data_IF_265129272253
#
_entry.id   IF_265129272253
#
_cell.length_a   1.000
_cell.length_b   1.000
_cell.length_c   1.000
_cell.angle_alpha   90.00
_cell.angle_beta   90.00
_cell.angle_gamma   90.00
#
_symmetry.space_group_name_H-M   'P 1'
#
loop_
_entity.id
_entity.type
_entity.pdbx_description
1 polymer ?
#
# COMPACT_ATOMS: atom_id res chain seq x y z
N UNK A 1 1.17 -57.96 -23.09
CA UNK A 1 0.67 -57.37 -21.94
C UNK A 1 -0.78 -56.23 -22.63
N UNK A 2 -1.70 -56.73 -21.78
CA UNK A 2 -3.05 -55.17 -22.45
C UNK A 2 -2.70 -54.10 -20.89
N UNK A 3 -2.36 -53.28 -21.48
CA UNK A 3 -2.66 -51.95 -20.58
C UNK A 3 -4.48 -51.35 -20.44
N UNK A 4 -5.32 -51.87 -19.78
CA UNK A 4 -5.74 -51.76 -18.93
C UNK A 4 -6.63 -49.78 -19.56
N UNK A 5 -7.04 -49.68 -21.01
CA UNK A 5 -7.78 -48.62 -20.86
C UNK A 5 -8.34 -47.76 -19.73
N UNK A 6 -8.50 -48.51 -18.91
CA UNK A 6 -9.05 -47.91 -17.71
C UNK A 6 -7.93 -47.10 -16.75
N UNK A 7 -7.24 -48.00 -16.48
CA UNK A 7 -5.88 -47.28 -16.00
C UNK A 7 -5.02 -46.04 -16.42
N UNK A 8 -5.44 -45.76 -17.41
CA UNK A 8 -4.88 -44.35 -18.18
C UNK A 8 -5.83 -43.27 -18.13
N UNK A 9 -6.84 -43.42 -17.94
CA UNK A 9 -7.69 -42.60 -17.70
C UNK A 9 -8.50 -41.76 -16.51
N UNK A 10 -8.01 -42.38 -15.18
CA UNK A 10 -7.99 -42.76 -14.30
C UNK A 10 -6.26 -41.66 -13.51
N UNK A 11 -5.69 -42.00 -14.67
CA UNK A 11 -4.15 -41.11 -14.25
C UNK A 11 -4.37 -39.82 -14.84
N UNK A 12 -5.22 -39.22 -16.07
CA UNK A 12 -5.37 -38.09 -16.72
C UNK A 12 -6.56 -37.57 -15.98
N UNK A 13 -7.81 -38.05 -15.32
CA UNK A 13 -7.97 -37.37 -14.57
C UNK A 13 -7.99 -36.99 -13.12
N UNK A 14 -6.90 -37.82 -12.39
CA UNK A 14 -6.20 -37.67 -11.28
C UNK A 14 -5.33 -36.40 -11.45
N UNK A 15 -4.26 -36.22 -12.62
CA UNK A 15 -3.71 -35.10 -13.18
C UNK A 15 -5.13 -33.72 -13.37
N UNK A 16 -5.83 -33.76 -13.62
CA UNK A 16 -6.85 -32.34 -13.91
C UNK A 16 -7.29 -32.65 -13.03
N UNK A 17 -7.40 -33.20 -11.58
CA UNK A 17 -7.79 -32.87 -10.24
C UNK A 17 -6.81 -32.11 -9.13
N UNK A 18 -5.21 -32.12 -9.64
CA UNK A 18 -4.24 -31.87 -9.32
C UNK A 18 -3.65 -30.33 -9.83
N UNK A 19 -3.59 -30.21 -11.08
CA UNK A 19 -3.73 -28.69 -11.76
C UNK A 19 -4.38 -28.07 -11.29
N UNK A 20 -4.47 -26.86 -10.37
CA UNK A 20 -4.22 -25.24 -10.64
C UNK A 20 -5.73 -25.17 -9.61
N UNK A 21 -5.11 -25.00 -8.20
CA UNK A 21 -5.74 -23.95 -7.48
C UNK A 21 -5.25 -22.71 -8.45
N UNK A 22 -6.26 -22.04 -9.01
CA UNK A 22 -5.98 -20.53 -9.50
C UNK A 22 -5.06 -19.74 -9.25
N UNK A 23 -4.39 -19.10 -9.51
CA UNK A 23 -3.65 -17.43 -9.25
C UNK A 23 -4.57 -17.16 -8.13
N UNK A 24 -5.46 -16.26 -8.36
CA UNK A 24 -6.24 -15.66 -7.36
C UNK A 24 -6.83 -16.80 -5.71
N UNK A 25 -7.06 -17.64 -6.42
CA UNK A 25 -7.56 -19.01 -4.85
C UNK A 25 -5.59 -18.95 -4.25
N UNK A 26 -5.07 -19.35 -3.96
CA UNK A 26 -3.76 -19.10 -4.00
C UNK A 26 -3.18 -17.66 -3.12
N UNK A 27 -3.98 -16.43 -3.72
CA UNK A 27 -3.44 -15.39 -2.84
C UNK A 27 -4.88 -15.25 -2.30
N UNK A 28 -5.88 -15.23 -2.49
CA UNK A 28 -6.64 -15.52 -1.80
C UNK A 28 -7.18 -15.99 -0.33
N UNK A 29 -5.92 -17.70 0.02
CA UNK A 29 -5.97 -18.27 0.98
C UNK A 29 -4.90 -17.44 1.60
N UNK A 30 -3.56 -16.98 0.89
CA UNK A 30 -2.59 -16.55 1.61
C UNK A 30 -3.19 -15.38 2.12
N UNK A 31 -3.74 -14.14 1.97
CA UNK A 31 -4.41 -12.98 2.62
C UNK A 31 -5.02 -13.43 3.47
N UNK A 32 -5.95 -14.36 3.46
CA UNK A 32 -7.04 -15.17 4.08
C UNK A 32 -5.86 -15.40 5.26
N UNK A 33 -4.71 -16.11 5.38
CA UNK A 33 -4.24 -16.58 6.62
C UNK A 33 -3.30 -15.38 7.47
N UNK A 34 -2.97 -14.05 6.89
CA UNK A 34 -2.42 -13.26 6.94
C UNK A 34 -3.46 -12.37 7.93
N UNK A 35 -4.43 -12.63 7.51
CA UNK A 35 -5.78 -12.01 8.41
C UNK A 35 -5.92 -12.78 9.76
N UNK A 36 -5.79 -14.15 9.58
CA UNK A 36 -5.79 -15.27 10.56
C UNK A 36 -5.22 -14.73 11.69
N UNK A 37 -3.65 -13.93 11.42
CA UNK A 37 -2.98 -13.61 12.38
C UNK A 37 -3.39 -12.28 12.56
N UNK A 38 -3.74 -11.54 12.08
CA UNK A 38 -4.47 -9.94 12.62
C UNK A 38 -4.98 -10.78 13.55
N UNK A 39 -6.00 -11.63 13.57
CA UNK A 39 -7.32 -11.77 14.34
C UNK A 39 -6.61 -12.57 15.66
N UNK A 40 -5.64 -13.22 16.01
CA UNK A 40 -5.05 -13.70 16.98
C UNK A 40 -4.04 -12.84 17.72
N UNK A 41 -3.53 -11.54 16.87
CA UNK A 41 -3.17 -10.34 17.38
C UNK A 41 -4.22 -9.44 18.24
N UNK A 42 -5.39 -9.50 17.09
CA UNK A 42 -6.15 -8.48 17.97
C UNK A 42 -6.90 -9.37 19.15
N UNK A 43 -6.86 -10.65 19.40
CA UNK A 43 -7.31 -11.01 20.88
C UNK A 43 -6.53 -11.11 21.49
N UNK A 44 -5.04 -10.52 21.50
CA UNK A 44 -4.13 -10.95 22.25
C UNK A 44 -3.83 -9.45 22.63
N UNK A 45 -4.40 -8.26 22.21
CA UNK A 45 -4.31 -7.24 22.15
C UNK A 45 -4.90 -6.31 23.67
N UNK A 46 -3.54 -6.04 24.12
CA UNK A 46 -3.54 -5.59 25.50
C UNK A 46 -4.63 -4.71 24.93
N UNK A 47 -5.35 -3.95 26.58
CA UNK A 47 -6.17 -2.36 26.72
C UNK A 47 -6.03 -1.65 26.67
N UNK A 48 -4.23 -1.35 27.34
CA UNK A 48 -3.08 -0.41 27.39
C UNK A 48 -2.34 -0.36 26.60
N UNK A 49 -2.39 -1.14 24.99
CA UNK A 49 -1.60 -0.89 24.21
C UNK A 49 -1.92 0.62 23.46
N UNK A 50 -0.74 1.13 23.00
CA UNK A 50 -0.74 2.87 22.49
C UNK A 50 -1.94 2.45 20.88
N UNK A 51 -2.50 3.64 21.25
CA UNK A 51 -3.75 3.99 20.08
C UNK A 51 -3.31 3.80 18.60
N UNK A 52 -1.54 3.80 18.24
CA UNK A 52 -0.95 3.57 17.07
C UNK A 52 -0.90 2.15 16.38
N UNK A 53 -0.51 1.58 17.82
CA UNK A 53 -0.06 0.23 18.04
C UNK A 53 -1.60 -0.70 17.02
N UNK A 54 -2.67 -0.02 17.96
CA UNK A 54 -4.30 -0.66 17.61
C UNK A 54 -4.59 0.24 16.66
N UNK A 55 -4.38 0.87 15.83
CA UNK A 55 -4.99 1.86 14.31
C UNK A 55 -4.11 0.93 13.32
N UNK A 56 -2.54 0.54 13.81
CA UNK A 56 -2.34 -0.33 12.83
C UNK A 56 -2.88 -1.61 12.49
N UNK A 57 -3.06 -2.61 13.92
CA UNK A 57 -3.48 -3.98 13.19
C UNK A 57 -5.01 -4.44 13.05
N UNK A 58 -5.55 -2.75 13.69
CA UNK A 58 -7.24 -2.77 12.75
C UNK A 58 -6.65 -2.70 11.24
N UNK A 59 -6.51 -1.51 11.20
CA UNK A 59 -6.33 -1.05 9.92
C UNK A 59 -5.65 -2.30 8.87
N UNK A 60 -4.82 -3.19 8.93
CA UNK A 60 -4.43 -4.10 8.77
C UNK A 60 -5.65 -4.85 8.36
N UNK A 61 -6.01 -5.67 9.53
CA UNK A 61 -7.21 -6.68 9.05
C UNK A 61 -8.55 -6.10 8.08
N UNK A 62 -9.00 -4.90 8.53
CA UNK A 62 -9.96 -4.23 7.71
C UNK A 62 -9.37 -3.89 5.88
N UNK A 63 -8.61 -3.72 5.90
CA UNK A 63 -7.89 -3.76 4.23
C UNK A 63 -7.66 -4.97 3.65
N UNK A 64 -7.49 -6.36 4.39
CA UNK A 64 -7.50 -7.88 4.13
C UNK A 64 -9.36 -8.40 3.67
N UNK A 65 -10.30 -7.50 4.65
CA UNK A 65 -11.66 -8.03 4.55
C UNK A 65 -12.14 -7.76 3.46
N UNK A 66 -11.64 -5.81 3.41
CA UNK A 66 -12.28 -5.64 2.12
C UNK A 66 -11.60 -6.36 0.74
N UNK A 67 -10.67 -6.62 0.69
CA UNK A 67 -9.82 -7.23 -0.45
C UNK A 67 -10.36 -8.31 -0.63
N UNK A 68 -10.36 -9.08 0.51
CA UNK A 68 -11.11 -10.46 0.36
C UNK A 68 -12.65 -10.69 -0.27
N UNK A 69 -13.16 -9.54 0.53
CA UNK A 69 -14.84 -9.23 -0.15
C UNK A 69 -15.15 -8.62 -1.66
N UNK A 70 -13.43 -7.85 -1.50
CA UNK A 70 -14.43 -7.34 -3.21
C UNK A 70 -13.32 -7.89 -4.24
N UNK A 71 -12.35 -8.01 -4.07
CA UNK A 71 -11.36 -8.89 -5.16
C UNK A 71 -11.77 -10.72 -5.38
N UNK A 72 -11.57 -10.85 -4.25
CA UNK A 72 -12.05 -12.15 -3.97
C UNK A 72 -12.96 -12.88 -3.91
N UNK A 73 -14.14 -12.22 -3.63
CA UNK A 73 -15.54 -12.73 -4.03
C UNK A 73 -15.79 -13.91 -3.95
N UNK A 74 -15.73 -13.81 -5.29
CA UNK A 74 -15.43 -15.36 -6.08
C UNK A 74 -14.73 -16.52 -5.46
N UNK A 75 -14.07 -16.45 -4.46
CA UNK A 75 -13.04 -17.58 -3.96
C UNK A 75 -13.83 -18.18 -3.12
N UNK A 76 -13.29 -19.21 -2.50
CA UNK A 76 -13.98 -20.09 -1.25
C UNK A 76 -13.78 -19.19 -0.05
N UNK A 77 -12.71 -18.56 0.41
CA UNK A 77 -12.23 -17.65 1.37
C UNK A 77 -12.77 -16.19 1.05
N UNK A 78 -13.22 -15.53 0.19
CA UNK A 78 -13.82 -14.63 -0.28
C UNK A 78 -15.34 -14.97 -0.15
N UNK A 79 -16.03 -15.73 -0.27
CA UNK A 79 -17.52 -16.27 0.14
C UNK A 79 -17.63 -16.23 1.82
N UNK A 80 -16.81 -16.77 2.46
CA UNK A 80 -16.70 -17.66 3.64
C UNK A 80 -16.16 -16.25 4.57
N UNK A 81 -15.62 -15.00 4.34
CA UNK A 81 -15.68 -13.42 4.90
C UNK A 81 -16.71 -12.95 4.39
N UNK A 82 -17.28 -12.97 3.60
CA UNK A 82 -19.01 -12.73 3.22
C UNK A 82 -20.09 -13.06 4.10
N UNK A 83 -19.66 -14.55 4.45
CA UNK A 83 -20.69 -15.17 5.49
C UNK A 83 -20.85 -14.61 6.40
N UNK A 84 -19.99 -13.61 6.76
CA UNK A 84 -19.32 -13.17 8.38
C UNK A 84 -19.33 -13.93 9.18
N UNK A 85 -18.18 -15.08 9.43
CA UNK A 85 -18.03 -15.96 10.40
C UNK A 85 -17.84 -15.81 11.68
N UNK A 86 -17.83 -16.32 12.21
CA UNK A 86 -17.38 -16.11 13.92
C UNK A 86 -15.99 -16.78 13.96
N UNK A 87 -15.05 -15.96 13.98
CA UNK A 87 -13.85 -16.40 14.41
C UNK A 87 -13.27 -16.85 15.20
N UNK A 88 -12.05 -17.03 15.62
CA UNK A 88 -11.03 -17.53 17.18
C UNK A 88 -11.15 -16.61 17.70
N UNK A 89 -11.71 -16.80 19.01
CA UNK A 89 -11.84 -15.75 19.77
C UNK A 89 -13.32 -15.34 20.04
N UNK A 90 -14.38 -15.20 19.09
CA UNK A 90 -15.57 -15.38 19.18
C UNK A 90 -15.76 -14.11 18.35
N UNK A 91 -14.86 -13.37 18.03
CA UNK A 91 -15.49 -12.21 16.67
C UNK A 91 -15.86 -12.49 15.78
N UNK A 92 -16.70 -11.86 15.33
CA UNK A 92 -17.09 -11.66 13.51
C UNK A 92 -16.37 -10.42 13.32
N UNK A 93 -16.26 -10.90 11.63
CA UNK A 93 -16.04 -9.84 10.31
C UNK A 93 -16.63 -8.43 10.85
N UNK A 94 -17.54 -8.46 10.98
CA UNK A 94 -18.40 -7.17 11.23
C UNK A 94 -17.74 -6.61 12.63
N UNK A 95 -17.54 -7.32 13.66
CA UNK A 95 -17.09 -7.03 14.81
C UNK A 95 -15.76 -6.31 14.52
N UNK A 96 -14.71 -6.68 14.21
CA UNK A 96 -13.80 -6.19 13.35
C UNK A 96 -13.16 -4.94 12.99
N UNK A 97 -14.30 -4.62 11.99
CA UNK A 97 -14.55 -3.50 11.24
C UNK A 97 -15.36 -2.47 11.74
N UNK A 98 -16.62 -3.06 12.68
CA UNK A 98 -17.09 -1.53 13.75
C UNK A 98 -15.97 -1.23 14.56
N UNK A 99 -15.15 -2.05 15.34
CA UNK A 99 -13.96 -2.06 16.37
C UNK A 99 -12.98 -0.96 15.42
N UNK A 100 -12.08 -1.49 13.84
CA UNK A 100 -11.61 -0.56 13.59
C UNK A 100 -12.18 0.91 13.02
N UNK A 101 -13.46 1.17 12.75
CA UNK A 101 -13.75 2.53 13.04
C UNK A 101 -14.03 3.20 14.50
N UNK A 102 -13.58 2.30 15.07
CA UNK A 102 -13.75 3.16 16.82
C UNK A 102 -12.61 3.51 17.51
N UNK A 103 -11.47 2.41 16.96
CA UNK A 103 -10.19 2.86 17.26
C UNK A 103 -9.86 4.34 16.37
N UNK A 104 -10.50 4.34 14.78
CA UNK A 104 -9.94 5.64 14.01
C UNK A 104 -10.65 6.67 14.91
N UNK A 105 -11.70 6.61 15.20
CA UNK A 105 -12.45 8.00 15.72
C UNK A 105 -11.59 8.32 17.11
N UNK A 106 -10.97 7.17 17.62
CA UNK A 106 -9.96 7.28 19.31
C UNK A 106 -9.00 7.72 18.39
N UNK A 107 -7.97 7.03 17.69
CA UNK A 107 -6.85 8.10 17.18
C UNK A 107 -6.74 9.15 17.13
N UNK A 108 -8.12 9.72 16.09
CA UNK A 108 -8.10 11.11 15.85
C UNK A 108 -8.27 12.04 16.56
N UNK A 109 -8.35 11.51 18.05
CA UNK A 109 -8.33 12.25 19.14
C UNK A 109 -7.32 12.44 19.80
N UNK A 110 -6.40 11.62 19.69
CA UNK A 110 -5.10 11.61 20.26
C UNK A 110 -3.34 11.62 19.26
N UNK A 111 -4.07 11.38 17.86
CA UNK A 111 -3.08 11.30 16.87
C UNK A 111 -3.62 12.52 15.97
N UNK A 112 -2.71 12.89 15.40
CA UNK A 112 -2.15 14.05 14.32
C UNK A 112 -3.21 13.41 12.99
N UNK A 113 -3.69 14.03 12.28
CA UNK A 113 -4.24 13.76 11.04
C UNK A 113 -3.20 13.12 9.79
N UNK A 114 -1.91 13.58 10.58
CA UNK A 114 -0.88 13.11 9.71
C UNK A 114 -0.46 11.61 10.17
N UNK A 115 -0.41 11.83 11.06
CA UNK A 115 -0.01 10.40 11.61
C UNK A 115 -0.93 9.30 11.34
N UNK A 116 -2.46 9.52 11.73
CA UNK A 116 -3.69 8.38 11.75
C UNK A 116 -3.62 8.38 9.82
N UNK A 117 -3.12 9.03 9.14
CA UNK A 117 -3.95 8.87 7.48
C UNK A 117 -2.03 8.30 6.93
N UNK A 118 -1.43 8.45 7.75
CA UNK A 118 0.20 7.75 7.49
C UNK A 118 0.01 6.11 7.58
N UNK A 119 -0.36 5.96 9.21
CA UNK A 119 -0.66 4.45 9.33
C UNK A 119 -1.64 4.05 8.62
N UNK A 120 -3.03 4.36 8.72
CA UNK A 120 -3.88 3.87 7.57
C UNK A 120 -3.17 3.55 5.81
N UNK A 121 -2.62 4.35 5.45
CA UNK A 121 -1.95 4.11 4.07
C UNK A 121 -0.45 2.60 4.41
N UNK A 122 -0.09 3.00 5.15
CA UNK A 122 1.63 2.32 5.41
C UNK A 122 1.02 0.75 5.93
N UNK A 123 -0.34 0.38 6.35
CA UNK A 123 -0.98 -0.76 6.94
C UNK A 123 -1.33 -1.36 5.32
N UNK A 124 -1.36 -0.80 3.74
CA UNK A 124 -2.36 -1.37 3.14
C UNK A 124 -1.19 -2.87 2.70
N UNK A 125 -2.31 -3.42 2.18
CA UNK A 125 -1.12 -5.33 2.06
C UNK A 125 -0.63 -5.68 0.55
N UNK A 126 -1.24 -4.50 -0.60
CA UNK A 126 -1.00 -4.76 -1.51
C UNK A 126 0.06 -3.51 -1.56
N UNK A 127 1.11 -4.00 -2.00
CA UNK A 127 2.16 -2.70 -1.97
C UNK A 127 2.32 -1.41 -3.32
N UNK A 128 1.50 -2.25 -4.21
CA UNK A 128 1.51 -0.85 -5.54
C UNK A 128 0.77 0.19 -5.08
N UNK A 129 -0.50 -0.34 -4.20
CA UNK A 129 -1.62 0.26 -3.79
C UNK A 129 -0.89 1.06 -2.84
N UNK A 130 -0.31 0.62 -1.83
CA UNK A 130 0.36 1.25 -0.43
C UNK A 130 1.37 2.60 -1.09
N UNK A 131 2.07 2.11 -2.23
CA UNK A 131 3.33 2.91 -3.04
C UNK A 131 2.54 4.26 -3.15
N UNK A 132 1.55 3.82 -4.35
CA UNK A 132 0.90 4.91 -4.95
C UNK A 132 0.38 5.76 -4.35
N UNK A 133 -0.56 5.25 -3.17
CA UNK A 133 -1.46 6.25 -2.28
C UNK A 133 0.03 6.93 -1.18
N UNK A 134 0.48 6.64 -0.72
CA UNK A 134 1.60 7.35 -0.24
C UNK A 134 2.46 8.22 -0.81
N UNK A 135 2.61 7.85 -2.26
CA UNK A 135 3.15 9.14 -3.29
C UNK A 135 2.35 10.18 -3.13
N UNK A 136 0.72 10.04 -3.36
CA UNK A 136 0.12 11.38 -3.59
C UNK A 136 -0.81 11.80 -2.23
N UNK A 137 -0.27 11.04 -1.21
CA UNK A 137 -0.29 11.50 0.21
C UNK A 137 0.68 12.71 0.57
N UNK A 138 2.15 12.35 0.34
CA UNK A 138 3.04 12.85 0.42
C UNK A 138 3.23 14.12 -0.58
N UNK A 139 2.92 13.99 -1.93
CA UNK A 139 3.09 15.30 -2.97
C UNK A 139 1.71 16.38 -2.39
N UNK A 140 0.55 15.78 -1.75
CA UNK A 140 -0.58 16.58 -0.95
C UNK A 140 0.09 17.30 -0.06
N UNK A 141 0.62 16.40 0.78
CA UNK A 141 1.45 17.69 2.21
C UNK A 141 2.13 18.80 1.60
N UNK A 142 3.18 18.40 0.58
CA UNK A 142 4.27 19.17 0.34
C UNK A 142 3.12 20.31 -0.33
N UNK A 143 2.05 20.51 -0.74
CA UNK A 143 1.67 21.45 -1.63
C UNK A 143 0.57 22.20 -1.06
N UNK A 144 0.20 21.28 0.47
CA UNK A 144 -0.36 22.44 1.43
C UNK A 144 0.45 23.45 2.30
N UNK A 145 2.54 22.98 2.27
CA UNK A 145 3.46 23.39 2.96
C UNK A 145 3.19 22.56 3.57
N UNK A 146 2.98 21.40 4.21
CA UNK A 146 3.48 19.98 5.01
C UNK A 146 4.70 19.59 4.90
N UNK A 147 6.00 20.02 4.48
CA UNK A 147 6.71 20.02 4.68
C UNK A 147 7.31 18.95 4.86
N UNK A 148 7.33 18.89 6.55
CA UNK A 148 8.30 18.25 7.62
C UNK A 148 7.92 16.47 7.00
N UNK A 149 5.94 16.67 7.03
CA UNK A 149 5.45 15.41 7.02
C UNK A 149 5.70 14.94 5.32
N UNK A 150 5.40 15.53 4.99
CA UNK A 150 6.11 15.40 3.16
C UNK A 150 7.21 14.94 3.11
N UNK A 151 8.16 15.18 3.69
CA UNK A 151 9.62 14.28 3.30
C UNK A 151 9.46 13.07 4.50
N UNK A 152 9.20 12.98 5.72
CA UNK A 152 8.45 11.93 6.54
C UNK A 152 8.82 10.72 5.35
N UNK A 153 7.72 10.86 4.14
CA UNK A 153 6.69 9.95 3.66
C UNK A 153 7.62 9.20 2.38
N UNK A 154 8.89 10.27 2.33
CA UNK A 154 9.96 9.68 1.51
C UNK A 154 10.50 8.50 1.40
N UNK A 155 11.20 8.25 2.86
CA UNK A 155 11.60 6.59 3.22
C UNK A 155 10.52 5.19 2.86
N UNK A 156 9.18 5.74 2.60
CA UNK A 156 8.28 4.75 2.83
C UNK A 156 7.65 4.23 1.82
N UNK A 157 8.16 5.27 0.40
CA UNK A 157 7.92 4.61 -0.59
C UNK A 157 9.53 3.70 -1.69
N UNK A 158 8.70 2.78 -2.19
CA UNK A 158 9.94 1.71 -2.61
C UNK A 158 9.94 1.88 -3.91
N UNK A 159 9.16 2.46 -4.83
CA UNK A 159 9.64 2.64 -5.93
C UNK A 159 10.51 4.28 -5.87
N UNK A 160 11.36 4.28 -7.46
CA UNK A 160 12.08 5.46 -7.39
C UNK A 160 11.34 6.35 -7.83
N UNK A 161 10.83 5.69 -8.50
CA UNK A 161 10.31 7.29 -9.44
C UNK A 161 8.71 7.71 -8.41
N UNK A 162 8.51 7.08 -7.61
CA UNK A 162 7.61 8.09 -6.70
C UNK A 162 8.49 8.73 -5.62
N UNK A 163 9.48 8.12 -5.10
CA UNK A 163 10.83 8.81 -4.43
C UNK A 163 10.82 10.60 -5.40
N UNK A 164 11.24 10.68 -6.39
CA UNK A 164 11.63 11.56 -7.35
C UNK A 164 10.55 12.40 -7.36
N UNK A 165 9.66 11.58 -7.43
CA UNK A 165 7.99 13.07 -7.72
C UNK A 165 8.21 13.58 -6.17
N UNK A 166 8.03 12.74 -5.09
CA UNK A 166 7.64 13.48 -3.39
C UNK A 166 8.63 14.58 -3.22
N UNK A 167 9.87 14.31 -3.56
CA UNK A 167 10.81 14.82 -3.79
C UNK A 167 11.16 16.57 -4.36
N UNK A 168 10.33 16.24 -5.51
CA UNK A 168 10.59 17.26 -6.34
C UNK A 168 9.60 18.06 -5.87
N UNK A 169 8.50 17.71 -5.41
CA UNK A 169 7.11 18.57 -4.45
C UNK A 169 7.74 19.04 -3.68
N UNK A 170 8.46 18.48 -2.52
CA UNK A 170 9.31 18.92 -1.43
C UNK A 170 9.99 19.95 -1.75
N UNK A 171 10.86 20.23 -2.72
CA UNK A 171 12.04 21.07 -2.89
C UNK A 171 11.07 22.14 -3.43
N UNK A 172 10.00 22.23 -4.34
CA UNK A 172 8.90 23.18 -4.78
C UNK A 172 8.11 24.28 -3.85
N UNK A 173 8.07 23.35 -2.58
CA UNK A 173 7.63 23.86 -0.80
C UNK A 173 8.87 24.36 -0.59
N UNK A 174 9.82 24.20 -0.13
CA UNK A 174 10.97 24.62 0.54
C UNK A 174 11.38 25.92 -0.26
N UNK A 175 11.04 25.92 -1.39
CA UNK A 175 11.55 27.05 -2.55
C UNK A 175 10.38 28.20 -2.15
N UNK A 176 9.46 27.97 -1.93
CA UNK A 176 8.05 28.60 -1.91
C UNK A 176 8.24 29.80 -0.41
N UNK A 177 8.82 28.66 0.53
CA UNK A 177 9.61 29.17 1.73
C UNK A 177 10.34 30.38 1.87
N UNK A 178 11.10 30.24 0.24
CA UNK A 178 12.37 30.79 0.49
C UNK A 178 13.59 30.44 1.01
N UNK A 179 13.37 28.86 1.06
CA UNK A 179 14.32 28.09 1.94
C UNK A 179 15.39 27.26 0.35
N UNK A 180 15.96 28.43 0.05
CA UNK A 180 16.88 27.55 -1.33
C UNK A 180 17.41 26.65 -1.56
N UNK A 181 18.10 26.74 -0.07
CA UNK A 181 19.23 25.80 -0.26
C UNK A 181 18.75 24.27 0.47
N UNK A 182 17.88 24.01 1.07
CA UNK A 182 16.99 22.90 1.19
C UNK A 182 16.31 22.76 0.12
N UNK A 183 15.72 23.40 -0.48
CA UNK A 183 15.26 22.95 -2.15
C UNK A 183 16.20 22.55 -3.10
N UNK A 184 17.05 23.00 -3.04
CA UNK A 184 18.30 22.19 -3.86
C UNK A 184 18.90 21.48 -3.65
N UNK A 185 19.10 20.88 -2.36
CA UNK A 185 19.27 19.41 -2.05
C UNK A 185 18.44 18.45 -2.20
N UNK A 186 16.66 18.92 -2.38
CA UNK A 186 15.72 18.04 -2.60
C UNK A 186 15.68 18.05 -4.28
N UNK A 187 15.75 19.25 -5.03
CA UNK A 187 15.92 18.67 -6.28
C UNK A 187 16.82 17.83 -7.08
N UNK A 188 18.31 17.75 -6.27
CA UNK A 188 19.73 17.06 -6.48
C UNK A 188 19.08 15.76 -6.23
N UNK A 189 18.20 15.63 -5.13
CA UNK A 189 18.19 14.22 -4.91
C UNK A 189 16.98 13.51 -5.67
N UNK A 190 15.95 14.30 -5.92
CA UNK A 190 14.94 13.73 -7.25
C UNK A 190 15.57 13.31 -8.31
N UNK A 191 16.58 14.12 -8.85
CA UNK A 191 17.24 14.08 -10.38
C UNK A 191 18.09 13.02 -9.97
N UNK A 192 19.35 12.47 -9.00
CA UNK A 192 19.67 11.34 -8.46
C UNK A 192 18.33 10.49 -8.85
N UNK A 193 17.38 10.09 -8.01
CA UNK A 193 16.29 9.03 -8.18
C UNK A 193 16.19 9.24 -9.58
N UNK A 194 15.93 9.76 -10.36
CA UNK A 194 15.25 9.81 -11.53
C UNK A 194 16.09 9.01 -12.54
N UNK A 195 17.26 9.75 -12.54
CA UNK A 195 18.73 8.86 -13.09
C UNK A 195 18.78 7.50 -12.83
N UNK A 196 18.40 7.20 -11.52
CA UNK A 196 18.58 5.66 -10.90
C UNK A 196 17.52 4.85 -11.61
N UNK A 197 16.12 5.88 -11.74
CA UNK A 197 14.84 5.01 -11.94
C UNK A 197 14.87 3.79 -13.21
N UNK A 198 14.46 2.63 -13.13
CA UNK A 198 14.20 1.73 -14.34
C UNK A 198 13.15 1.22 -14.13
N UNK A 199 12.23 1.49 -15.40
CA UNK A 199 11.02 0.63 -15.84
C UNK A 199 10.49 -0.41 -15.58
N UNK A 200 11.66 -1.48 -15.49
CA UNK A 200 11.11 -2.61 -14.77
C UNK A 200 11.61 -2.93 -13.46
N UNK A 201 11.37 -2.15 -12.51
CA UNK A 201 10.55 -2.12 -10.83
C UNK A 201 9.84 -2.77 -10.65
N UNK A 202 10.21 -3.76 -9.69
CA UNK A 202 8.90 -4.70 -9.12
C UNK A 202 7.45 -4.11 -8.74
N UNK A 203 7.97 -3.07 -8.31
CA UNK A 203 6.52 -1.70 -8.04
C UNK A 203 6.89 -0.86 -8.94
N UNK A 204 5.73 -0.21 -9.46
CA UNK A 204 5.48 0.93 -10.52
C UNK A 204 5.07 2.09 -9.74
N UNK A 205 5.02 3.32 -10.03
CA UNK A 205 4.94 4.93 -9.15
C UNK A 205 3.22 4.51 -9.28
N UNK A 206 2.21 4.11 -10.25
CA UNK A 206 1.03 3.65 -10.09
C UNK A 206 0.30 2.53 -9.80
N UNK A 207 -0.88 2.30 -9.15
CA UNK A 207 -1.25 0.94 -9.13
C UNK A 207 -1.53 0.14 -10.36
N UNK A 208 -1.74 0.47 -11.76
CA UNK A 208 -1.98 -0.06 -13.01
C UNK A 208 -0.50 -0.10 -13.79
N UNK A 209 0.94 0.82 -12.98
CA UNK A 209 1.85 0.42 -13.86
C UNK A 209 1.88 1.26 -15.29
N UNK A 210 0.92 2.17 -15.20
CA UNK A 210 0.51 2.72 -16.91
C UNK A 210 0.82 4.30 -16.82
N UNK A 211 1.39 4.59 -17.63
CA UNK A 211 2.27 5.94 -18.38
C UNK A 211 3.74 6.24 -17.46
N UNK A 212 4.40 5.40 -16.50
CA UNK A 212 5.20 5.66 -16.36
C UNK A 212 6.61 6.59 -16.90
N UNK A 213 6.46 5.99 -17.96
CA UNK A 213 7.94 7.33 -19.42
C UNK A 213 7.40 8.41 -19.45
N UNK A 214 6.20 8.83 -19.17
CA UNK A 214 5.17 9.88 -19.63
C UNK A 214 6.21 10.90 -17.61
N UNK A 215 5.09 10.29 -16.73
CA UNK A 215 5.50 10.70 -15.45
C UNK A 215 6.71 11.13 -15.03
N UNK A 216 8.00 9.73 -15.77
CA UNK A 216 9.21 10.36 -15.49
C UNK A 216 9.92 11.98 -16.59
N UNK A 217 8.93 12.08 -17.63
CA UNK A 217 9.15 12.95 -18.09
C UNK A 217 8.91 14.47 -18.08
N UNK A 218 7.71 14.16 -17.13
CA UNK A 218 7.36 15.07 -16.43
C UNK A 218 8.13 15.82 -15.05
N UNK A 219 8.55 14.69 -14.68
CA UNK A 219 9.59 15.40 -13.09
C UNK A 219 10.25 15.57 -13.75
N UNK A 220 11.53 14.99 -15.15
CA UNK A 220 12.34 15.80 -15.64
C UNK A 220 12.43 17.01 -16.28
N UNK A 221 11.40 17.57 -17.02
CA UNK A 221 10.78 18.69 -17.69
C UNK A 221 10.17 19.94 -16.40
N UNK A 222 10.01 19.44 -14.96
CA UNK A 222 9.84 20.15 -14.27
C UNK A 222 11.12 20.90 -13.54
N UNK A 223 11.87 19.50 -13.19
CA UNK A 223 13.33 20.16 -12.71
C UNK A 223 14.30 20.93 -13.22
N UNK A 224 14.09 20.54 -14.88
CA UNK A 224 14.74 21.53 -15.40
C UNK A 224 13.87 23.23 -15.16
N UNK A 225 13.04 23.57 -15.40
CA UNK A 225 11.80 24.75 -15.16
C UNK A 225 12.22 25.45 -13.96
N UNK A 226 12.38 24.63 -12.97
CA UNK A 226 12.76 25.18 -11.30
C UNK A 226 14.15 25.46 -11.20
N UNK A 227 14.74 24.68 -12.09
CA UNK A 227 16.32 25.47 -11.83
C UNK A 227 16.26 26.39 -12.73
N UNK A 228 15.68 26.78 -13.86
CA UNK A 228 15.72 27.73 -14.67
C UNK A 228 15.42 29.08 -14.25
N UNK A 229 14.61 29.43 -12.97
CA UNK A 229 13.52 30.58 -12.76
C UNK A 229 14.48 30.91 -11.55
N UNK A 230 15.02 29.74 -11.29
CA UNK A 230 16.55 30.20 -9.91
C UNK A 230 17.55 31.49 -10.52
N UNK A 231 17.75 31.01 -11.53
CA UNK A 231 18.60 32.09 -12.44
C UNK A 231 18.19 33.46 -12.42
N UNK A 232 16.53 33.67 -12.68
CA UNK A 232 16.21 34.66 -12.95
C UNK A 232 15.45 35.30 -12.33
N UNK A 233 15.51 34.83 -10.67
CA UNK A 233 15.00 35.69 -9.39
C UNK A 233 15.98 35.97 -8.56
#
# INVERSE_FOLDING_TARGET
MKVSSGAMLILVMSFFLLAGCSKETRESKALYNDLMQNVDEINSLDSTAAIADKLSLYSQASHRIEILRTEYATTSKGEEIQSNPTLEGGITIEDILDQANEVKAEASTELTEYEVRFIELNTLPVSKARNSRLEGYGISLARQGDVDNAEAIIPHLVNTLSVAIVQLEVAKAYQQKGDYYSADEFYTAASDNLGRYNFNESICSTEECSNEETRARMVKTEMIQSRQRRYLN
#
